data_IF_207566453716
#
_entry.id   IF_207566453716
#
_cell.length_a   1.000
_cell.length_b   1.000
_cell.length_c   1.000
_cell.angle_alpha   90.00
_cell.angle_beta   90.00
_cell.angle_gamma   90.00
#
_symmetry.space_group_name_H-M   'P 1'
#
loop_
_entity.id
_entity.type
_entity.pdbx_description
1 polymer ?
#
# COMPACT_ATOMS: atom_id res chain seq x y z
N UNK A 1 53.83 31.07 13.66
CA UNK A 1 54.55 31.59 12.44
C UNK A 1 53.76 32.44 11.54
N UNK A 2 54.03 33.40 11.42
CA UNK A 2 53.20 34.80 10.34
C UNK A 2 53.60 33.94 8.83
N UNK A 3 52.74 34.27 8.37
CA UNK A 3 52.81 35.00 6.79
C UNK A 3 52.03 35.18 5.75
N UNK A 4 51.48 36.48 6.02
CA UNK A 4 50.76 37.17 5.09
C UNK A 4 50.92 37.69 3.66
N UNK A 5 50.35 37.77 2.59
CA UNK A 5 50.79 38.68 1.34
C UNK A 5 49.76 38.11 0.26
N UNK A 6 49.24 38.91 -0.44
CA UNK A 6 48.67 40.83 -0.99
C UNK A 6 47.84 40.99 -1.83
N UNK A 7 47.00 41.50 -2.01
CA UNK A 7 46.65 42.26 -3.27
C UNK A 7 46.53 42.20 -4.27
N UNK A 8 46.44 42.47 -5.47
CA UNK A 8 46.35 43.10 -6.62
C UNK A 8 45.52 43.45 -7.37
N UNK A 9 44.82 44.73 -7.50
CA UNK A 9 44.03 45.24 -8.25
C UNK A 9 43.73 45.69 -9.36
N UNK A 10 42.85 45.90 -10.19
CA UNK A 10 42.62 46.91 -11.08
C UNK A 10 42.31 46.78 -12.45
N UNK A 11 41.79 47.40 -13.17
CA UNK A 11 40.66 48.21 -13.18
C UNK A 11 39.58 47.79 -14.88
N UNK A 12 38.31 48.27 -14.57
CA UNK A 12 36.72 48.62 -15.42
C UNK A 12 37.32 48.74 -17.00
N UNK A 13 36.91 48.71 -17.44
CA UNK A 13 36.65 48.82 -19.27
C UNK A 13 34.74 48.67 -19.31
N UNK A 14 33.79 49.71 -19.27
CA UNK A 14 32.84 49.98 -19.73
C UNK A 14 32.80 50.20 -21.46
N UNK A 15 31.40 49.01 -21.98
CA UNK A 15 31.77 49.81 -23.35
C UNK A 15 30.21 49.63 -23.34
N UNK A 16 29.08 50.76 -23.54
CA UNK A 16 28.28 50.89 -24.28
C UNK A 16 27.74 50.56 -25.59
N UNK A 17 27.09 49.90 -26.15
CA UNK A 17 26.28 50.46 -27.04
C UNK A 17 24.97 50.00 -28.06
N UNK A 18 23.65 50.24 -27.46
CA UNK A 18 23.29 50.68 -28.60
C UNK A 18 22.14 49.94 -29.56
N UNK A 19 20.63 50.19 -29.20
CA UNK A 19 20.07 49.63 -29.95
C UNK A 19 19.64 49.65 -31.54
N UNK A 20 19.51 48.73 -32.29
CA UNK A 20 18.55 49.22 -33.62
C UNK A 20 17.46 48.31 -33.31
N UNK A 21 16.38 48.82 -33.44
CA UNK A 21 14.87 48.68 -34.15
C UNK A 21 15.12 48.64 -35.82
N UNK A 22 14.81 47.32 -36.02
CA UNK A 22 14.39 46.89 -37.77
C UNK A 22 12.70 46.01 -37.46
N UNK A 23 11.81 46.75 -37.96
CA UNK A 23 10.68 45.61 -37.83
C UNK A 23 10.54 45.72 -39.89
N UNK A 24 10.07 44.71 -40.29
CA UNK A 24 9.22 44.32 -41.12
C UNK A 24 9.34 42.61 -41.83
N UNK A 25 8.37 41.95 -41.90
CA UNK A 25 7.65 41.35 -42.52
C UNK A 25 8.33 40.26 -43.65
N UNK A 26 7.59 39.24 -43.21
CA UNK A 26 8.03 37.67 -43.95
C UNK A 26 7.38 36.50 -43.31
N UNK A 27 6.57 35.92 -44.03
CA UNK A 27 6.05 34.52 -43.48
C UNK A 27 6.85 33.81 -43.42
N UNK A 28 6.69 32.99 -42.58
CA UNK A 28 7.74 31.43 -42.27
C UNK A 28 6.78 30.55 -41.52
N UNK A 29 7.00 29.51 -41.71
CA UNK A 29 5.85 28.67 -41.07
C UNK A 29 6.89 28.09 -39.75
N UNK A 30 6.10 28.56 -38.43
CA UNK A 30 6.39 28.49 -37.20
C UNK A 30 6.03 26.92 -36.68
N UNK A 31 6.99 25.66 -37.43
CA UNK A 31 6.92 24.76 -36.63
C UNK A 31 6.90 24.78 -34.53
N UNK A 32 6.55 25.68 -34.15
CA UNK A 32 6.42 25.55 -33.30
C UNK A 32 6.99 23.96 -32.34
N UNK A 33 7.60 23.96 -31.75
CA UNK A 33 8.12 23.02 -31.15
C UNK A 33 6.92 22.95 -30.19
N UNK A 34 6.18 22.22 -29.74
CA UNK A 34 5.59 22.59 -28.40
C UNK A 34 5.84 22.09 -27.29
N UNK A 35 6.90 22.36 -26.93
CA UNK A 35 6.61 21.99 -25.30
C UNK A 35 5.37 21.86 -24.61
N UNK A 36 5.26 20.45 -24.29
CA UNK A 36 3.77 20.21 -24.26
C UNK A 36 3.92 20.88 -22.58
N UNK A 37 2.96 21.63 -22.29
CA UNK A 37 3.14 22.98 -21.09
C UNK A 37 2.49 21.27 -20.20
N UNK A 38 2.99 21.14 -19.10
CA UNK A 38 2.62 20.32 -18.03
C UNK A 38 0.84 20.96 -17.65
N UNK A 39 0.14 20.10 -17.04
CA UNK A 39 -1.07 20.25 -16.40
C UNK A 39 -1.55 21.79 -15.95
N UNK A 40 -2.42 22.19 -16.38
CA UNK A 40 -2.86 24.02 -15.92
C UNK A 40 -4.39 23.94 -15.41
N UNK A 41 -4.52 24.93 -14.64
CA UNK A 41 -5.72 25.12 -13.91
C UNK A 41 -5.57 25.04 -12.66
N UNK A 42 -7.03 25.17 -12.17
CA UNK A 42 -7.11 24.81 -10.60
C UNK A 42 -7.00 23.48 -10.15
N UNK A 43 -6.09 23.09 -8.65
CA UNK A 43 -5.62 21.40 -8.87
C UNK A 43 -7.00 20.99 -8.42
N UNK A 44 -6.66 19.46 -8.47
CA UNK A 44 -7.78 18.55 -7.85
C UNK A 44 -7.69 18.06 -7.04
N UNK A 45 -7.90 18.40 -5.39
CA UNK A 45 -7.22 17.77 -4.21
C UNK A 45 -7.62 16.68 -3.72
N UNK A 46 -6.49 15.67 -3.31
CA UNK A 46 -7.18 14.54 -2.41
C UNK A 46 -5.81 14.71 -1.34
N UNK A 47 -6.38 13.85 -0.46
CA UNK A 47 -5.56 13.48 0.99
C UNK A 47 -5.22 12.14 0.89
N UNK A 48 -4.20 11.69 1.79
CA UNK A 48 -3.73 10.36 2.23
C UNK A 48 -3.16 10.55 3.58
N UNK A 49 -3.75 9.69 4.28
CA UNK A 49 -3.65 9.70 5.78
C UNK A 49 -2.76 8.25 6.53
N UNK A 50 -1.72 8.56 7.04
CA UNK A 50 -0.80 7.54 7.45
C UNK A 50 0.02 7.34 8.29
N UNK A 51 0.54 6.43 9.01
CA UNK A 51 1.14 6.69 9.95
C UNK A 51 2.37 6.39 9.43
N UNK A 52 3.05 7.87 9.28
CA UNK A 52 4.73 8.30 8.27
C UNK A 52 5.80 8.40 9.69
N UNK A 53 5.67 8.74 10.34
CA UNK A 53 6.45 8.95 11.74
C UNK A 53 5.58 8.40 13.15
N UNK A 54 6.80 8.22 14.06
CA UNK A 54 6.31 7.74 15.43
C UNK A 54 5.53 6.46 15.41
N UNK A 55 5.14 6.07 17.03
CA UNK A 55 4.71 4.67 17.00
C UNK A 55 5.50 3.73 16.88
N UNK A 56 5.25 2.21 17.03
CA UNK A 56 5.78 0.87 16.99
C UNK A 56 5.81 0.50 15.16
N UNK A 57 5.11 1.20 14.37
CA UNK A 57 4.48 0.63 12.91
C UNK A 57 4.71 2.25 12.16
N UNK A 58 5.88 2.54 11.60
CA UNK A 58 6.02 3.55 10.64
C UNK A 58 6.03 2.91 9.51
N UNK A 59 5.07 3.80 8.20
CA UNK A 59 5.47 2.93 6.96
C UNK A 59 5.37 4.41 6.20
N UNK A 60 6.20 4.87 6.10
CA UNK A 60 6.75 5.91 4.84
C UNK A 60 6.26 5.50 3.71
N UNK A 61 6.07 3.97 2.96
CA UNK A 61 5.67 3.24 2.01
C UNK A 61 4.56 4.16 1.50
N UNK A 62 3.16 4.44 1.90
CA UNK A 62 2.02 4.54 1.80
C UNK A 62 2.25 6.37 0.98
N UNK A 63 3.13 6.80 1.82
CA UNK A 63 3.52 8.02 1.06
C UNK A 63 4.47 8.04 -0.18
N UNK A 64 5.32 7.23 -0.47
CA UNK A 64 5.89 7.37 -1.46
C UNK A 64 5.65 6.55 -2.57
N UNK A 65 4.27 5.60 -2.53
CA UNK A 65 3.59 5.17 -3.74
C UNK A 65 2.79 6.27 -4.00
N UNK A 66 1.85 6.90 -3.28
CA UNK A 66 1.11 7.65 -3.60
C UNK A 66 1.53 9.19 -4.55
N UNK A 67 2.78 9.15 -4.01
CA UNK A 67 3.40 10.66 -4.52
C UNK A 67 4.06 10.63 -6.09
N UNK A 68 4.26 8.90 -5.97
CA UNK A 68 4.89 8.11 -7.01
C UNK A 68 3.87 8.55 -8.37
N UNK A 69 2.54 8.53 -7.76
CA UNK A 69 1.37 8.08 -8.76
C UNK A 69 1.03 9.72 -8.82
N UNK A 70 0.96 10.32 -8.53
CA UNK A 70 0.43 11.78 -8.21
C UNK A 70 1.70 12.32 -9.30
N UNK A 71 3.07 12.52 -9.20
CA UNK A 71 3.90 12.76 -9.91
C UNK A 71 3.84 12.52 -11.25
N UNK A 72 3.79 10.96 -11.72
CA UNK A 72 3.47 10.31 -12.84
C UNK A 72 2.25 10.78 -13.36
N UNK A 73 0.94 11.32 -12.77
CA UNK A 73 -0.30 11.56 -13.56
C UNK A 73 -0.31 13.05 -14.00
N UNK A 74 0.68 14.03 -13.27
CA UNK A 74 0.73 15.24 -13.18
C UNK A 74 2.05 15.34 -14.86
N UNK A 75 3.01 14.34 -14.85
CA UNK A 75 3.39 14.40 -15.85
C UNK A 75 3.27 13.80 -17.39
N UNK A 76 1.47 13.10 -16.84
CA UNK A 76 0.84 12.46 -18.59
C UNK A 76 0.18 13.67 -18.73
N UNK A 77 0.00 14.64 -17.89
CA UNK A 77 -0.32 15.62 -18.36
C UNK A 77 -2.01 16.37 -17.50
N UNK A 78 -2.07 15.57 -16.45
CA UNK A 78 -2.81 15.48 -15.30
C UNK A 78 -4.40 15.09 -15.57
N UNK A 79 -5.37 15.19 -14.55
CA UNK A 79 -7.26 14.94 -15.12
C UNK A 79 -7.42 15.89 -15.73
N UNK A 80 -8.01 15.64 -16.85
CA UNK A 80 -8.32 16.43 -18.05
C UNK A 80 -7.89 17.80 -18.01
N UNK A 81 -6.41 18.13 -18.27
CA UNK A 81 -5.21 19.22 -17.83
C UNK A 81 -5.09 19.78 -16.78
N UNK A 82 -5.80 19.29 -15.69
CA UNK A 82 -6.15 19.84 -14.33
C UNK A 82 -4.68 18.89 -13.38
N UNK A 83 -3.64 20.12 -12.61
CA UNK A 83 -2.75 19.07 -12.06
C UNK A 83 -3.71 18.45 -10.50
N UNK A 84 -3.34 17.28 -10.49
CA UNK A 84 -3.67 16.26 -8.85
C UNK A 84 -2.57 17.16 -8.06
N UNK A 85 -3.01 17.53 -6.84
CA UNK A 85 -2.72 17.80 -5.35
C UNK A 85 -2.76 16.65 -4.23
N UNK A 86 -2.22 16.19 -3.66
CA UNK A 86 -1.84 15.01 -2.43
C UNK A 86 -1.21 16.19 -1.25
N UNK A 87 -2.55 16.09 -0.33
CA UNK A 87 -2.09 16.44 0.77
C UNK A 87 -2.08 14.86 2.19
N UNK A 88 -0.10 14.97 2.13
CA UNK A 88 -0.29 13.73 3.40
C UNK A 88 -0.72 14.57 4.29
N UNK A 89 -1.60 13.85 5.44
CA UNK A 89 -1.27 13.70 6.93
C UNK A 89 -1.13 12.70 7.87
N UNK A 90 0.31 13.12 8.49
CA UNK A 90 0.59 11.86 10.13
C UNK A 90 -0.17 11.92 10.96
N UNK A 91 -0.73 10.80 11.31
CA UNK A 91 -1.31 10.36 12.57
C UNK A 91 -0.30 10.11 13.44
N UNK A 92 0.59 9.31 13.26
CA UNK A 92 1.84 9.33 14.25
C UNK A 92 1.47 7.89 14.83
N UNK A 93 0.53 7.09 14.48
CA UNK A 93 -0.25 6.09 15.07
C UNK A 93 -0.93 6.22 16.13
N UNK A 94 -1.61 7.46 16.08
CA UNK A 94 -2.25 7.29 17.39
C UNK A 94 -3.78 7.83 16.78
N UNK A 95 -4.82 7.57 17.91
CA UNK A 95 -6.52 7.79 17.30
C UNK A 95 -6.20 9.55 17.51
N UNK A 96 -5.31 10.45 18.36
CA UNK A 96 -5.72 11.91 18.54
C UNK A 96 -4.81 12.66 17.15
N UNK A 97 -4.14 12.09 16.48
CA UNK A 97 -3.39 12.88 15.39
C UNK A 97 -4.45 12.17 14.12
N UNK A 98 -4.91 11.36 13.86
CA UNK A 98 -6.04 10.33 13.25
C UNK A 98 -7.33 11.86 13.36
N UNK A 99 -7.70 11.92 14.27
CA UNK A 99 -9.06 12.80 14.55
C UNK A 99 -8.35 14.47 14.19
N UNK A 100 -7.48 15.07 14.51
CA UNK A 100 -7.10 16.06 13.65
C UNK A 100 -6.62 15.88 12.42
N UNK A 101 -5.99 14.66 11.55
CA UNK A 101 -5.95 14.67 10.27
C UNK A 101 -7.37 15.10 9.68
N UNK A 102 -8.19 14.25 10.13
CA UNK A 102 -9.78 14.08 9.67
C UNK A 102 -10.21 15.88 9.99
N UNK A 103 -10.28 16.41 10.88
CA UNK A 103 -10.84 17.67 11.32
C UNK A 103 -10.46 18.63 10.16
N UNK A 104 -8.86 18.43 9.63
CA UNK A 104 -8.08 19.73 8.97
C UNK A 104 -8.45 19.46 7.38
N UNK A 105 -8.47 17.69 6.77
CA UNK A 105 -8.89 17.62 5.70
C UNK A 105 -10.38 17.74 5.24
N UNK A 106 -11.36 17.92 6.20
CA UNK A 106 -12.81 18.04 6.36
C UNK A 106 -12.98 19.58 6.19
N UNK A 107 -12.57 20.45 6.56
CA UNK A 107 -12.20 22.09 6.69
C UNK A 107 -11.75 22.71 5.48
N UNK A 108 -11.19 21.54 4.62
CA UNK A 108 -10.79 22.21 3.22
C UNK A 108 -12.14 21.37 2.49
N UNK A 109 -12.79 22.21 1.80
CA UNK A 109 -13.63 21.83 1.09
C UNK A 109 -13.58 21.21 -0.73
N UNK A 110 -12.15 22.04 -0.30
CA UNK A 110 -11.61 21.13 -2.27
C UNK A 110 -11.51 19.64 -2.55
N UNK A 111 -10.46 19.15 -1.07
CA UNK A 111 -10.24 17.83 -0.61
C UNK A 111 -11.54 16.97 -1.49
N UNK A 112 -11.44 16.29 -2.23
CA UNK A 112 -13.04 15.64 -3.03
C UNK A 112 -12.85 14.33 -2.37
N UNK A 113 -11.52 13.21 -1.87
CA UNK A 113 -11.50 11.58 -1.27
C UNK A 113 -10.43 12.00 -0.89
N UNK A 114 -10.07 10.76 0.07
CA UNK A 114 -8.88 10.08 0.62
C UNK A 114 -8.39 8.99 -0.40
N UNK A 115 -7.17 9.24 -0.97
CA UNK A 115 -7.05 8.02 -2.05
C UNK A 115 -5.63 7.64 -1.46
N UNK A 116 -5.69 6.18 -1.08
CA UNK A 116 -3.79 5.59 -0.82
C UNK A 116 -4.31 5.74 0.36
N UNK A 117 -3.03 5.05 1.28
CA UNK A 117 -2.58 5.13 2.75
C UNK A 117 -3.39 4.31 3.88
N UNK A 118 -3.24 4.21 5.21
CA UNK A 118 -4.01 3.39 5.90
C UNK A 118 -4.15 4.07 7.04
N UNK A 119 -5.08 4.35 7.76
CA UNK A 119 -5.65 4.66 9.13
C UNK A 119 -6.18 3.60 10.03
N UNK A 120 -5.49 3.19 10.92
CA UNK A 120 -5.84 2.28 12.23
C UNK A 120 -6.37 2.62 13.18
N UNK A 121 -7.29 3.99 12.90
CA UNK A 121 -8.38 4.82 14.08
C UNK A 121 -9.73 5.30 12.87
N UNK A 122 -9.67 4.23 11.96
CA UNK A 122 -11.29 5.01 11.19
C UNK A 122 -12.43 4.85 11.85
N UNK A 123 -12.37 3.64 12.98
CA UNK A 123 -13.41 3.37 13.95
C UNK A 123 -13.74 4.61 15.09
N UNK A 124 -12.63 5.57 15.09
CA UNK A 124 -13.01 6.58 15.25
C UNK A 124 -13.53 7.91 15.19
N UNK A 125 -13.41 7.97 13.80
CA UNK A 125 -13.35 9.10 13.05
C UNK A 125 -14.52 8.64 12.08
N UNK A 126 -15.09 7.69 12.64
CA UNK A 126 -16.54 7.34 11.37
C UNK A 126 -17.51 8.21 11.14
N UNK A 127 -17.74 8.73 12.64
CA UNK A 127 -19.20 9.69 12.40
C UNK A 127 -18.82 10.96 11.50
N UNK A 128 -17.16 11.52 11.70
CA UNK A 128 -17.08 12.69 10.81
C UNK A 128 -16.90 12.66 9.33
N UNK A 129 -16.69 11.05 8.87
CA UNK A 129 -16.12 10.87 7.97
C UNK A 129 -17.75 10.47 7.13
N UNK A 130 -18.80 9.92 7.72
CA UNK A 130 -19.69 9.65 7.09
C UNK A 130 -20.66 10.81 6.97
N UNK A 131 -20.51 11.69 8.32
CA UNK A 131 -20.87 12.71 8.22
C UNK A 131 -20.56 14.17 6.61
N UNK A 132 -19.58 13.94 6.37
CA UNK A 132 -19.33 14.95 5.44
C UNK A 132 -18.96 13.70 3.69
N UNK A 133 -19.86 12.61 3.90
CA UNK A 133 -19.43 11.59 2.83
C UNK A 133 -18.28 11.20 1.83
N UNK A 134 -17.30 11.57 2.64
CA UNK A 134 -16.04 11.51 2.10
C UNK A 134 -15.55 10.43 1.88
N UNK A 135 -15.80 10.07 0.64
CA UNK A 135 -15.09 8.87 0.18
C UNK A 135 -13.04 8.43 0.30
N UNK A 136 -12.91 7.22 0.83
CA UNK A 136 -11.74 6.75 0.91
C UNK A 136 -11.56 5.09 -0.17
N UNK A 137 -10.63 5.58 -1.20
CA UNK A 137 -9.87 4.72 -2.34
C UNK A 137 -8.63 4.34 -2.14
N UNK A 138 -8.52 2.67 -2.08
CA UNK A 138 -7.51 2.38 -1.75
C UNK A 138 -6.78 2.04 -0.67
N UNK A 139 -7.41 2.62 0.20
CA UNK A 139 -6.65 2.50 1.36
C UNK A 139 -5.83 0.68 1.87
N UNK A 140 -4.84 0.44 2.76
CA UNK A 140 -4.67 -0.50 3.17
C UNK A 140 -5.86 -0.90 3.99
N UNK A 141 -7.11 -1.89 4.15
CA UNK A 141 -7.59 -1.81 5.05
C UNK A 141 -7.34 -2.56 6.45
N UNK A 142 -7.41 -1.90 7.08
CA UNK A 142 -7.30 -2.44 8.96
C UNK A 142 -8.62 -2.44 9.56
N UNK A 143 -9.24 -1.34 10.09
CA UNK A 143 -10.03 -1.24 10.98
C UNK A 143 -11.39 -2.01 10.36
N UNK A 144 -12.52 -2.02 11.10
CA UNK A 144 -13.58 -2.41 11.16
C UNK A 144 -14.60 -1.19 10.00
N UNK A 145 -14.61 -0.54 9.92
CA UNK A 145 -14.78 0.37 9.31
C UNK A 145 -14.40 0.60 8.14
N UNK A 146 -12.91 -0.02 7.73
CA UNK A 146 -12.37 -0.40 6.11
C UNK A 146 -13.08 -1.22 5.35
N UNK A 147 -13.22 -2.59 6.34
CA UNK A 147 -14.28 -3.55 6.08
C UNK A 147 -14.89 -3.81 5.32
N UNK A 148 -16.41 -2.48 6.56
CA UNK A 148 -17.68 -2.34 6.24
C UNK A 148 -18.65 -1.38 5.94
N UNK A 149 -17.63 -0.02 5.95
CA UNK A 149 -18.58 1.03 5.77
C UNK A 149 -18.53 1.28 4.05
N UNK A 150 -19.65 1.78 3.93
CA UNK A 150 -20.12 2.24 2.25
C UNK A 150 -18.97 3.68 1.97
N UNK A 151 -18.42 3.77 2.73
CA UNK A 151 -17.66 5.09 2.10
C UNK A 151 -16.13 4.47 1.98
N UNK A 152 -15.88 2.96 2.30
CA UNK A 152 -14.64 2.62 1.96
C UNK A 152 -14.97 1.59 0.33
N UNK A 153 -13.60 2.10 -0.46
CA UNK A 153 -13.86 1.42 -1.32
C UNK A 153 -12.10 0.76 -1.22
N UNK A 154 -12.61 -0.29 -1.36
CA UNK A 154 -10.88 -1.40 -1.36
C UNK A 154 -10.55 -2.26 -2.31
N UNK A 155 -9.89 -2.20 -2.90
CA UNK A 155 -9.22 -2.75 -3.81
C UNK A 155 -8.21 -3.86 -3.44
N UNK A 156 -7.94 -3.02 -2.32
CA UNK A 156 -6.45 -4.03 -1.50
C UNK A 156 -7.22 -5.74 -0.83
N UNK A 157 -6.94 -6.43 -0.66
CA UNK A 157 -7.90 -7.39 -0.40
C UNK A 157 -7.71 -7.65 1.59
N UNK A 158 -7.57 -6.78 2.10
CA UNK A 158 -6.98 -6.55 3.40
C UNK A 158 -5.97 -8.02 4.23
N UNK A 159 -5.23 -7.41 5.23
CA UNK A 159 -4.57 -8.17 6.11
C UNK A 159 -5.24 -9.79 6.32
N UNK A 160 -6.59 -9.85 6.65
CA UNK A 160 -7.10 -11.30 6.68
C UNK A 160 -7.57 -11.84 5.42
N UNK A 161 -7.47 -10.90 4.23
CA UNK A 161 -7.97 -12.28 3.02
C UNK A 161 -6.06 -12.91 3.01
N UNK A 162 -5.15 -12.33 3.41
CA UNK A 162 -3.48 -12.34 3.31
C UNK A 162 -2.86 -13.40 4.27
N UNK A 163 -3.64 -13.50 5.53
CA UNK A 163 -3.75 -14.49 6.15
C UNK A 163 -4.29 -15.71 6.12
N UNK A 164 -5.55 -15.53 5.46
CA UNK A 164 -6.18 -16.78 4.68
C UNK A 164 -5.66 -17.32 3.70
N UNK A 165 -5.24 -16.79 2.70
CA UNK A 165 -4.12 -17.49 1.77
C UNK A 165 -3.38 -18.42 2.61
N UNK A 166 -2.14 -17.30 2.74
CA UNK A 166 -1.18 -18.02 3.46
C UNK A 166 -1.52 -19.13 4.18
N UNK A 167 -2.41 -19.77 5.03
CA UNK A 167 -2.51 -20.66 5.97
C UNK A 167 -3.60 -21.46 4.90
N UNK A 168 -4.31 -21.39 4.22
CA UNK A 168 -4.42 -22.37 2.73
C UNK A 168 -3.21 -23.02 2.37
N UNK A 169 -2.37 -22.28 1.80
CA UNK A 169 -1.29 -22.85 1.41
C UNK A 169 -0.36 -23.63 2.73
N UNK A 170 -0.43 -22.64 3.89
CA UNK A 170 0.77 -23.72 4.94
C UNK A 170 -0.02 -25.43 5.32
N UNK A 171 -1.67 -25.16 4.80
CA UNK A 171 -2.67 -26.66 4.69
C UNK A 171 -1.87 -27.41 3.72
N UNK A 172 -2.33 -26.74 2.66
CA UNK A 172 -1.61 -27.36 1.34
C UNK A 172 -0.39 -28.16 1.37
N UNK A 173 0.31 -27.49 1.88
CA UNK A 173 1.63 -28.22 1.96
C UNK A 173 1.98 -29.24 3.00
N UNK A 174 0.78 -29.90 3.06
CA UNK A 174 0.46 -30.70 4.15
C UNK A 174 0.78 -31.11 5.72
N UNK A 175 0.90 -29.40 6.53
CA UNK A 175 1.26 -29.58 7.34
C UNK A 175 0.17 -29.96 8.77
N UNK A 176 -0.05 -30.85 9.73
CA UNK A 176 -0.96 -31.27 10.83
C UNK A 176 -0.81 -30.43 11.65
N UNK A 177 0.31 -29.94 12.37
CA UNK A 177 0.46 -29.08 13.34
C UNK A 177 0.99 -27.52 12.99
N UNK A 178 0.25 -26.64 13.85
CA UNK A 178 0.35 -25.18 13.44
C UNK A 178 0.68 -24.59 14.66
N UNK A 179 1.87 -24.06 15.02
CA UNK A 179 1.91 -22.61 16.53
C UNK A 179 1.38 -21.53 15.44
N UNK A 180 0.50 -20.98 16.48
CA UNK A 180 0.02 -19.45 16.20
C UNK A 180 0.53 -18.71 16.97
N UNK A 181 1.39 -17.61 16.66
CA UNK A 181 1.17 -16.33 17.09
C UNK A 181 0.50 -15.09 16.83
N UNK A 182 -0.08 -14.62 18.19
CA UNK A 182 -0.96 -12.84 17.12
C UNK A 182 -0.91 -12.07 18.20
N UNK A 183 -0.96 -10.50 17.78
CA UNK A 183 -1.20 -9.59 18.43
C UNK A 183 -2.50 -9.66 19.49
N UNK A 184 -2.10 -9.05 20.60
CA UNK A 184 -3.34 -8.95 21.53
C UNK A 184 -4.30 -8.18 21.42
N UNK A 185 -4.82 -7.20 19.97
CA UNK A 185 -5.56 -6.32 19.44
C UNK A 185 -6.85 -6.78 18.94
N UNK A 186 -7.71 -6.25 19.17
CA UNK A 186 -9.15 -6.09 17.92
C UNK A 186 -9.28 -7.15 16.77
N UNK A 187 -8.69 -5.76 16.01
CA UNK A 187 -8.51 -6.71 14.61
C UNK A 187 -7.38 -7.85 14.73
N UNK A 188 -6.95 -8.18 15.35
CA UNK A 188 -5.98 -9.45 15.33
C UNK A 188 -7.13 -10.86 15.46
N UNK A 189 -8.45 -10.39 16.35
CA UNK A 189 -9.22 -11.63 16.60
C UNK A 189 -10.18 -11.79 15.37
N UNK A 190 -10.25 -10.86 14.31
CA UNK A 190 -10.73 -11.51 13.01
C UNK A 190 -9.75 -12.44 12.33
N UNK A 191 -8.72 -12.17 12.22
CA UNK A 191 -7.89 -12.58 11.38
C UNK A 191 -7.13 -14.05 12.11
N UNK A 192 -7.08 -13.65 13.52
CA UNK A 192 -6.93 -15.52 14.50
C UNK A 192 -8.23 -16.15 14.07
N UNK A 193 -9.51 -15.72 13.84
CA UNK A 193 -10.87 -16.58 13.84
C UNK A 193 -10.97 -16.97 12.16
N UNK A 194 -10.11 -16.28 11.59
CA UNK A 194 -10.05 -16.63 9.51
C UNK A 194 -9.32 -18.02 9.48
N UNK A 195 -7.81 -17.89 10.63
CA UNK A 195 -6.87 -18.68 10.72
C UNK A 195 -7.20 -20.04 11.12
N UNK A 196 -8.29 -19.80 12.26
CA UNK A 196 -8.69 -20.84 12.67
C UNK A 196 -9.57 -21.89 12.12
N UNK A 197 -10.73 -20.78 11.63
CA UNK A 197 -11.40 -21.47 10.46
C UNK A 197 -10.85 -22.70 9.28
N UNK A 198 -9.99 -21.92 8.50
CA UNK A 198 -9.47 -22.73 7.71
C UNK A 198 -8.79 -24.11 8.35
N UNK A 199 -7.92 -23.69 9.36
CA UNK A 199 -7.43 -25.28 10.13
C UNK A 199 -8.39 -26.01 10.82
N UNK A 200 -9.66 -25.57 10.88
CA UNK A 200 -10.16 -26.26 11.78
C UNK A 200 -10.88 -27.23 10.54
N UNK A 201 -11.33 -27.09 9.61
CA UNK A 201 -11.91 -27.52 8.61
C UNK A 201 -11.09 -28.59 7.82
N UNK A 202 -9.74 -28.17 7.60
CA UNK A 202 -8.71 -28.90 7.33
C UNK A 202 -8.05 -30.31 8.19
N UNK A 203 -8.38 -30.15 9.61
CA UNK A 203 -8.12 -30.79 10.87
C UNK A 203 -6.86 -31.10 10.90
N UNK A 204 -6.40 -29.65 10.99
CA UNK A 204 -5.09 -28.84 11.22
C UNK A 204 -5.11 -28.58 12.65
N UNK A 205 -4.45 -29.34 13.65
CA UNK A 205 -4.07 -28.68 15.08
C UNK A 205 -3.60 -27.82 15.48
N UNK A 206 -3.69 -26.52 15.85
CA UNK A 206 -3.09 -25.48 16.54
C UNK A 206 -2.64 -26.00 17.75
N UNK A 207 -1.32 -26.53 17.76
CA UNK A 207 -0.94 -26.95 19.35
C UNK A 207 -0.45 -26.24 20.34
N UNK A 208 0.10 -24.37 19.47
CA UNK A 208 0.23 -23.18 20.39
C UNK A 208 -0.30 -22.46 20.07
N UNK A 209 -1.23 -21.28 20.49
CA UNK A 209 -1.73 -20.17 21.03
C UNK A 209 -0.98 -19.07 21.39
N UNK A 210 -0.21 -18.56 21.07
CA UNK A 210 0.44 -17.17 21.95
C UNK A 210 -0.10 -15.82 21.30
N UNK A 211 -0.38 -15.17 22.53
CA UNK A 211 -0.91 -13.54 22.36
C UNK A 211 0.36 -12.81 22.92
N UNK A 212 0.64 -11.64 21.99
CA UNK A 212 1.73 -10.79 22.42
C UNK A 212 1.34 -9.38 22.49
N UNK A 213 1.73 -8.97 23.17
CA UNK A 213 0.97 -6.94 23.25
C UNK A 213 1.70 -6.34 22.49
N UNK A 214 1.10 -5.27 22.00
CA UNK A 214 2.04 -4.79 20.45
C UNK A 214 3.12 -4.23 21.07
N UNK A 215 3.47 -3.75 22.48
CA UNK A 215 5.14 -3.35 22.68
C UNK A 215 5.72 -4.43 22.98
N UNK A 216 5.55 -5.51 23.13
CA UNK A 216 6.61 -6.73 23.16
C UNK A 216 7.58 -6.17 22.34
N UNK A 217 8.98 -6.01 22.87
CA UNK A 217 9.99 -5.70 22.10
C UNK A 217 11.03 -7.58 22.12
N UNK A 218 11.10 -7.81 22.86
CA UNK A 218 11.77 -9.41 22.93
C UNK A 218 10.79 -10.15 22.64
N UNK A 219 10.89 -10.80 21.38
CA UNK A 219 10.15 -12.35 20.92
C UNK A 219 10.33 -13.29 20.76
N UNK A 220 11.84 -13.77 22.27
CA UNK A 220 12.48 -15.04 22.13
C UNK A 220 11.34 -15.88 23.07
N UNK A 221 10.31 -15.37 24.36
CA UNK A 221 9.85 -15.99 25.18
C UNK A 221 8.78 -16.61 23.99
N UNK A 222 7.77 -15.89 23.89
CA UNK A 222 6.80 -15.92 22.34
C UNK A 222 7.30 -17.05 21.17
N UNK A 223 8.53 -17.14 20.62
CA UNK A 223 8.97 -18.03 20.00
C UNK A 223 9.22 -19.41 20.47
N UNK A 224 9.97 -19.45 21.76
CA UNK A 224 10.06 -20.88 22.22
C UNK A 224 8.69 -21.43 22.75
N UNK A 225 8.00 -20.86 23.03
CA UNK A 225 6.62 -21.23 23.43
C UNK A 225 5.80 -21.85 22.25
N UNK A 226 5.90 -20.71 21.15
CA UNK A 226 5.41 -21.71 20.00
C UNK A 226 5.79 -22.82 19.07
N UNK A 227 6.73 -23.07 19.36
CA UNK A 227 7.79 -23.79 18.85
C UNK A 227 7.72 -25.37 19.98
N UNK A 228 7.41 -25.36 21.20
CA UNK A 228 7.28 -26.38 22.31
C UNK A 228 6.96 -27.62 21.18
N UNK A 229 5.87 -27.70 20.86
CA UNK A 229 5.30 -29.07 20.23
C UNK A 229 5.74 -29.52 18.70
N UNK A 230 7.16 -28.82 18.81
CA UNK A 230 7.56 -28.65 16.87
C UNK A 230 6.50 -29.10 16.05
N UNK A 231 5.68 -27.61 15.73
CA UNK A 231 4.83 -27.75 15.10
C UNK A 231 5.47 -27.73 13.12
N UNK A 232 3.93 -28.04 12.45
CA UNK A 232 5.03 -28.45 10.79
C UNK A 232 5.10 -26.54 10.44
N UNK A 233 4.10 -25.87 11.25
CA UNK A 233 4.45 -24.61 10.51
C UNK A 233 4.47 -23.76 11.84
N UNK A 234 4.69 -22.41 11.73
CA UNK A 234 4.46 -21.01 12.53
C UNK A 234 3.67 -20.08 12.01
N UNK A 235 2.49 -20.02 12.28
CA UNK A 235 1.90 -18.52 11.70
C UNK A 235 2.22 -17.42 12.73
N UNK A 236 2.60 -16.40 11.98
CA UNK A 236 2.86 -15.54 13.08
C UNK A 236 2.28 -13.82 12.60
N UNK A 237 1.75 -13.55 13.83
CA UNK A 237 0.53 -12.40 13.32
C UNK A 237 1.92 -11.25 14.17
N UNK A 238 2.49 -10.17 13.22
CA UNK A 238 2.81 -8.63 14.24
C UNK A 238 3.11 -7.97 13.07
N UNK A 239 3.24 -6.61 13.83
CA UNK A 239 3.64 -5.60 12.29
C UNK A 239 4.73 -5.40 12.10
N UNK A 240 4.78 -5.24 10.50
CA UNK A 240 6.14 -5.65 10.53
C UNK A 240 7.20 -4.91 10.26
N UNK A 241 7.79 -4.07 11.45
CA UNK A 241 9.13 -4.08 11.82
C UNK A 241 9.14 -5.06 12.98
N UNK A 242 8.22 -5.42 13.53
CA UNK A 242 8.76 -7.04 14.13
C UNK A 242 8.61 -8.25 13.47
N UNK A 243 8.38 -8.36 12.24
CA UNK A 243 8.54 -9.84 11.68
C UNK A 243 9.93 -10.26 11.47
N UNK A 244 10.82 -9.52 11.03
CA UNK A 244 12.27 -10.05 10.77
C UNK A 244 13.18 -10.33 12.25
N UNK A 245 12.46 -9.71 13.01
CA UNK A 245 12.51 -9.87 14.76
C UNK A 245 12.27 -11.23 14.91
N UNK A 246 11.00 -11.45 14.66
CA UNK A 246 10.15 -12.48 15.02
C UNK A 246 10.68 -14.12 14.43
N UNK A 247 11.18 -13.68 12.68
CA UNK A 247 11.50 -14.67 12.48
C UNK A 247 13.03 -15.34 12.47
N UNK A 248 13.90 -13.96 13.17
CA UNK A 248 14.97 -14.52 13.60
C UNK A 248 15.02 -15.19 15.33
N UNK A 249 14.17 -14.83 15.99
CA UNK A 249 13.45 -15.49 17.14
C UNK A 249 13.34 -16.59 17.24
N UNK A 250 12.50 -17.21 15.83
CA UNK A 250 12.30 -17.96 15.95
C UNK A 250 13.49 -19.36 15.44
N UNK A 251 14.43 -18.94 14.71
CA UNK A 251 15.29 -19.63 14.01
C UNK A 251 16.29 -19.88 15.22
N UNK A 252 16.51 -18.45 15.94
CA UNK A 252 17.14 -19.25 17.28
C UNK A 252 16.64 -20.25 18.66
N UNK A 253 15.74 -20.66 18.11
CA UNK A 253 15.16 -21.59 18.88
C UNK A 253 15.55 -23.27 18.24
N UNK A 254 16.15 -22.48 17.43
CA UNK A 254 15.87 -23.90 16.62
C UNK A 254 15.43 -24.45 15.39
N UNK A 255 14.56 -23.77 15.39
CA UNK A 255 12.70 -24.12 14.70
C UNK A 255 13.61 -23.63 13.21
N UNK A 256 13.22 -24.44 12.36
CA UNK A 256 13.90 -25.16 11.12
C UNK A 256 13.07 -25.18 9.75
N UNK A 257 11.56 -25.02 10.65
CA UNK A 257 10.50 -25.51 9.41
C UNK A 257 9.80 -24.50 9.24
N UNK A 258 8.47 -24.29 8.05
CA UNK A 258 7.95 -22.74 7.45
C UNK A 258 7.28 -21.94 8.74
N UNK A 259 8.35 -20.43 8.45
CA UNK A 259 7.28 -19.50 9.14
C UNK A 259 6.34 -19.01 8.26
N UNK A 260 5.40 -18.51 8.46
CA UNK A 260 4.53 -18.30 7.81
C UNK A 260 3.84 -16.72 8.23
N UNK A 261 3.86 -15.31 7.26
CA UNK A 261 3.39 -14.17 7.64
C UNK A 261 2.72 -13.44 6.35
N UNK A 262 2.18 -12.66 6.75
CA UNK A 262 2.04 -11.31 5.76
C UNK A 262 3.18 -10.49 5.24
N UNK A 263 3.29 -10.53 4.36
CA UNK A 263 4.15 -9.72 3.29
C UNK A 263 4.35 -8.23 2.93
N UNK A 264 2.96 -7.31 3.62
CA UNK A 264 2.81 -6.53 2.40
C UNK A 264 3.73 -5.07 2.49
N UNK A 265 4.75 -5.09 3.87
CA UNK A 265 5.86 -4.16 3.98
C UNK A 265 7.07 -4.32 3.92
N UNK A 266 7.21 -5.49 3.11
CA UNK A 266 8.88 -6.27 2.97
C UNK A 266 8.65 -6.23 1.04
N UNK A 267 9.76 -6.05 0.61
CA UNK A 267 10.31 -6.12 -0.73
C UNK A 267 10.69 -7.64 -0.74
N UNK A 268 11.44 -7.54 -2.14
CA UNK A 268 12.07 -9.23 -2.34
C UNK A 268 13.20 -9.56 -1.91
N UNK A 269 14.07 -8.15 -1.22
CA UNK A 269 15.32 -8.13 -0.33
C UNK A 269 15.37 -8.48 0.88
N UNK A 270 14.07 -7.92 1.77
CA UNK A 270 13.64 -8.10 3.00
C UNK A 270 13.42 -9.33 3.22
N UNK A 271 12.66 -10.19 2.15
CA UNK A 271 11.80 -11.21 1.90
C UNK A 271 13.19 -12.42 2.07
N UNK A 272 14.12 -12.56 0.92
CA UNK A 272 15.18 -13.12 1.06
C UNK A 272 16.16 -13.40 1.85
N UNK A 273 16.55 -12.42 2.48
CA UNK A 273 16.87 -12.01 3.55
C UNK A 273 16.78 -13.36 4.83
N UNK A 274 15.23 -12.76 5.19
CA UNK A 274 14.65 -13.10 6.21
C UNK A 274 14.65 -14.99 5.95
N UNK A 275 14.67 -15.43 4.72
CA UNK A 275 14.32 -16.64 4.37
C UNK A 275 16.12 -17.63 4.31
N UNK A 276 17.11 -16.91 4.79
CA UNK A 276 18.25 -17.58 4.49
C UNK A 276 18.38 -18.51 5.72
N UNK A 277 17.60 -18.41 6.83
CA UNK A 277 17.46 -19.57 8.06
C UNK A 277 16.69 -20.25 8.00
N UNK A 278 15.88 -20.39 6.84
CA UNK A 278 14.68 -21.99 6.77
C UNK A 278 13.58 -21.26 5.81
N UNK A 279 12.83 -21.76 5.52
CA UNK A 279 11.68 -21.60 4.65
C UNK A 279 10.45 -20.85 5.05
N UNK A 280 10.17 -19.72 3.73
CA UNK A 280 9.13 -18.94 5.22
C UNK A 280 7.90 -19.29 3.73
N UNK A 281 6.69 -19.26 3.81
CA UNK A 281 5.52 -18.68 3.45
C UNK A 281 4.98 -17.41 3.63
N UNK A 282 5.05 -16.57 2.68
CA UNK A 282 4.78 -14.86 2.82
C UNK A 282 3.60 -14.44 2.05
N UNK A 283 2.19 -14.31 2.15
CA UNK A 283 0.75 -13.72 1.88
C UNK A 283 0.53 -12.73 1.82
N UNK A 284 0.33 -12.42 0.56
CA UNK A 284 0.52 -11.17 -0.08
C UNK A 284 -1.38 -10.64 -0.56
N UNK A 285 -1.87 -9.88 -1.34
CA UNK A 285 -3.27 -9.48 -1.42
C UNK A 285 -3.40 -9.11 -3.16
N UNK A 286 -2.31 -8.66 -3.58
CA UNK A 286 -1.70 -8.11 -4.82
C UNK A 286 -0.66 -9.00 -5.79
N UNK A 287 -0.33 -9.73 -6.60
CA UNK A 287 1.20 -10.19 -7.07
C UNK A 287 2.04 -9.71 -6.31
N UNK A 288 3.37 -10.38 -6.25
CA UNK A 288 4.31 -9.32 -6.03
C UNK A 288 4.58 -8.16 -6.19
N UNK A 289 4.97 -7.02 -5.22
CA UNK A 289 5.15 -5.49 -6.09
C UNK A 289 6.32 -5.39 -6.89
N UNK A 290 6.94 -6.12 -6.83
CA UNK A 290 8.24 -6.61 -7.93
C UNK A 290 8.12 -6.66 -9.33
N UNK A 291 6.87 -7.44 -9.25
CA UNK A 291 6.43 -8.77 -10.66
C UNK A 291 6.14 -7.19 -11.75
N UNK A 292 6.44 -7.58 -13.11
CA UNK A 292 5.59 -6.17 -14.04
C UNK A 292 5.42 -7.15 -14.75
N UNK A 293 4.76 -8.62 -14.96
CA UNK A 293 4.38 -9.36 -15.76
C UNK A 293 2.86 -8.55 -16.01
N UNK A 294 2.12 -7.75 -14.92
CA UNK A 294 0.45 -6.74 -15.24
C UNK A 294 1.01 -5.95 -15.96
N UNK A 295 0.34 -5.08 -16.66
CA UNK A 295 0.36 -3.59 -17.06
C UNK A 295 0.47 -2.68 -15.61
N UNK A 296 -0.24 -2.73 -14.36
CA UNK A 296 -0.01 -1.97 -13.44
C UNK A 296 1.35 -2.22 -12.69
N UNK A 297 1.72 -3.51 -12.66
CA UNK A 297 2.94 -3.71 -11.86
C UNK A 297 3.93 -3.30 -12.87
N UNK A 298 4.13 -3.69 -13.85
CA UNK A 298 5.22 -2.71 -14.70
C UNK A 298 5.07 -0.90 -14.37
N UNK A 299 3.95 -0.55 -14.74
CA UNK A 299 3.41 0.70 -14.55
C UNK A 299 3.86 1.19 -13.01
N UNK A 300 3.39 0.59 -12.54
CA UNK A 300 3.97 1.14 -10.77
C UNK A 300 5.36 0.68 -10.69
N UNK A 301 6.07 -0.22 -11.13
CA UNK A 301 7.54 -0.17 -11.19
C UNK A 301 8.37 0.82 -11.70
N UNK A 302 8.20 1.55 -12.74
CA UNK A 302 8.69 2.80 -13.64
C UNK A 302 8.20 3.84 -13.08
N UNK A 303 6.83 4.00 -12.51
CA UNK A 303 6.18 5.25 -12.06
C UNK A 303 7.02 5.34 -10.34
N UNK A 304 7.53 4.40 -10.04
CA UNK A 304 8.51 4.41 -8.40
C UNK A 304 9.79 4.61 -8.53
N UNK A 305 10.30 4.13 -9.63
CA UNK A 305 11.65 4.31 -10.57
C UNK A 305 12.13 5.83 -10.77
N UNK A 306 11.18 6.12 -11.21
CA UNK A 306 11.14 7.89 -11.62
C UNK A 306 10.58 8.65 -10.77
N UNK A 307 9.94 8.29 -9.90
CA UNK A 307 9.47 9.67 -9.01
C UNK A 307 9.67 9.63 -7.54
N UNK A 308 9.98 7.84 -7.31
CA UNK A 308 10.02 7.93 -5.75
C UNK A 308 11.36 6.56 -5.78
N UNK A 309 12.90 6.99 -6.43
CA UNK A 309 13.48 6.36 -6.47
C UNK A 309 14.18 5.37 -4.94
N UNK A 310 14.07 6.07 -3.87
CA UNK A 310 13.96 5.59 -2.66
C UNK A 310 13.43 5.12 -1.96
N UNK A 311 11.71 5.12 -2.41
CA UNK A 311 10.85 4.54 -1.66
C UNK A 311 11.12 2.82 -2.54
N UNK A 312 10.42 2.04 -1.39
CA UNK A 312 10.31 0.62 -1.20
C UNK A 312 9.85 0.22 -2.17
N UNK A 313 9.64 -0.93 -3.35
CA UNK A 313 9.00 -1.58 -3.93
C UNK A 313 8.57 -2.89 -3.03
N UNK A 314 6.90 -2.50 -2.31
CA UNK A 314 6.36 -3.10 -1.55
C UNK A 314 4.66 -2.87 -1.79
N UNK A 315 3.83 -3.92 -0.92
CA UNK A 315 2.76 -3.68 -1.51
C UNK A 315 1.92 -2.65 -0.96
N UNK A 316 2.22 -2.02 0.52
CA UNK A 316 1.70 -0.81 1.17
C UNK A 316 2.49 0.33 0.25
N UNK A 317 3.35 0.44 -0.90
CA UNK A 317 3.67 1.38 -1.77
C UNK A 317 2.73 1.27 -3.03
N UNK A 318 2.48 -0.21 -3.36
CA UNK A 318 1.63 -0.41 -4.13
C UNK A 318 0.04 -0.14 -4.33
N UNK A 319 -0.66 -0.77 -3.30
CA UNK A 319 -1.14 -0.11 -2.88
C UNK A 319 -1.72 1.38 -2.88
N UNK A 320 -1.06 1.99 -2.23
CA UNK A 320 -1.12 3.64 -2.15
C UNK A 320 -1.16 4.03 -3.86
N UNK A 321 -0.63 3.81 -4.28
CA UNK A 321 -0.46 4.03 -5.66
C UNK A 321 -1.38 3.56 -6.75
N UNK A 322 -2.51 2.42 -6.53
CA UNK A 322 -3.41 2.07 -6.94
C UNK A 322 -4.39 2.71 -6.48
N UNK A 323 -4.43 3.35 -5.49
CA UNK A 323 -5.31 3.91 -4.81
C UNK A 323 -5.63 5.06 -5.36
N UNK A 324 -4.47 5.97 -5.31
CA UNK A 324 -4.46 7.43 -6.36
C UNK A 324 -4.68 6.89 -7.72
N UNK A 325 -4.35 6.03 -8.72
CA UNK A 325 -4.50 5.97 -9.98
C UNK A 325 -6.14 5.94 -10.41
N UNK A 326 -6.82 4.81 -9.58
CA UNK A 326 -8.15 4.56 -9.96
C UNK A 326 -9.37 5.70 -9.13
N UNK A 327 -8.54 6.40 -8.10
CA UNK A 327 -9.23 8.24 -8.32
C UNK A 327 -8.92 8.89 -9.81
N UNK A 328 -8.03 8.50 -10.01
CA UNK A 328 -7.54 9.79 -11.03
C UNK A 328 -8.79 9.26 -12.51
N UNK A 329 -8.69 7.67 -12.50
CA UNK A 329 -9.80 7.13 -13.65
C UNK A 329 -10.72 7.05 -13.26
N UNK A 330 -11.16 7.74 -12.33
CA UNK A 330 -12.58 7.95 -11.88
C UNK A 330 -13.17 9.44 -12.48
N UNK A 331 -12.21 10.18 -11.44
CA UNK A 331 -12.12 11.82 -11.80
C UNK A 331 -11.75 12.04 -13.73
N UNK A 332 -11.19 11.51 -14.17
CA UNK A 332 -11.63 11.75 -15.73
C UNK A 332 -12.80 11.36 -16.46
N UNK A 333 -13.78 10.47 -15.99
CA UNK A 333 -15.03 10.31 -16.45
C UNK A 333 -16.17 11.37 -16.30
N UNK A 334 -15.65 11.86 -15.20
CA UNK A 334 -16.88 12.93 -14.17
C UNK A 334 -17.02 14.04 -15.00
N UNK A 335 -18.46 14.72 -15.27
CA UNK A 335 -18.62 15.99 -15.77
C UNK A 335 -17.68 17.07 -14.39
N UNK A 336 -18.25 16.98 -13.30
CA UNK A 336 -17.71 17.56 -12.38
C UNK A 336 -17.35 16.26 -10.89
N UNK A 337 -16.06 17.53 -10.53
CA UNK A 337 -15.27 16.39 -9.75
C UNK A 337 -15.43 17.58 -8.59
N UNK A 338 -15.72 16.80 -7.69
CA UNK A 338 -16.59 16.93 -6.25
C UNK A 338 -16.69 15.85 -5.25
N UNK A 339 -16.81 15.75 -3.04
CA UNK A 339 -17.00 14.73 -2.50
C UNK A 339 -18.19 13.60 -3.56
N UNK A 340 -19.29 14.46 -4.38
CA UNK A 340 -20.43 14.00 -4.35
C UNK A 340 -20.57 13.14 -5.52
N UNK A 341 -20.29 14.11 -6.60
CA UNK A 341 -19.89 13.21 -7.67
C UNK A 341 -18.97 12.63 -7.76
N UNK A 342 -17.58 12.47 -6.82
CA UNK A 342 -16.83 10.81 -6.87
C UNK A 342 -17.60 9.89 -5.97
N UNK A 343 -18.04 10.52 -4.93
CA UNK A 343 -18.68 8.79 -4.58
C UNK A 343 -20.27 8.16 -5.03
N UNK A 344 -20.81 9.53 -5.30
CA UNK A 344 -21.47 8.57 -6.59
C UNK A 344 -21.48 8.00 -7.92
N UNK A 345 -19.43 8.61 -8.29
CA UNK A 345 -19.19 7.21 -9.06
C UNK A 345 -18.46 6.54 -8.74
N UNK A 346 -17.58 6.15 -7.54
CA UNK A 346 -17.55 5.23 -7.10
C UNK A 346 -18.73 3.77 -6.65
N UNK A 347 -19.90 4.47 -6.38
CA UNK A 347 -20.84 3.20 -5.89
C UNK A 347 -21.53 2.92 -7.27
N UNK A 348 -21.12 3.48 -8.71
CA UNK A 348 -21.74 3.09 -9.86
C UNK A 348 -20.63 2.57 -10.64
N UNK A 349 -19.77 2.00 -10.16
CA UNK A 349 -18.36 1.96 -11.23
C UNK A 349 -18.51 0.14 -10.87
N UNK A 350 -18.69 -0.78 -12.41
CA UNK A 350 -19.34 -1.75 -12.60
C UNK A 350 -17.27 -2.53 -13.03
N UNK A 351 -16.35 -1.72 -13.32
CA UNK A 351 -15.47 -2.27 -13.68
C UNK A 351 -14.79 -1.49 -13.17
N UNK A 352 -13.46 -1.83 -11.87
CA UNK A 352 -12.35 -0.91 -11.42
C UNK A 352 -11.50 -1.85 -12.02
N UNK A 353 -11.11 -1.07 -12.89
CA UNK A 353 -9.38 -1.61 -13.70
C UNK A 353 -8.21 -1.17 -12.92
N UNK A 354 -7.61 -2.33 -12.57
CA UNK A 354 -6.13 -2.68 -11.79
C UNK A 354 -5.28 -3.01 -13.14
N UNK A 355 -5.25 -3.30 -13.95
CA UNK A 355 -3.94 -3.29 -14.34
C UNK A 355 -3.70 -5.04 -14.55
N UNK A 356 -4.56 -5.84 -14.24
CA UNK A 356 -4.05 -6.83 -14.01
C UNK A 356 -3.92 -7.21 -12.04
N UNK A 357 -3.64 -6.41 -11.71
CA UNK A 357 -3.13 -6.62 -10.29
C UNK A 357 -4.46 -7.37 -9.19
N UNK A 358 -5.65 -7.30 -9.90
CA UNK A 358 -6.43 -7.96 -9.18
C UNK A 358 -7.58 -8.74 -9.96
N UNK A 359 -7.94 -9.60 -9.96
CA UNK A 359 -9.35 -10.60 -10.85
C UNK A 359 -10.20 -8.97 -11.35
N UNK A 360 -11.30 -9.15 -12.17
CA UNK A 360 -12.37 -8.52 -12.13
C UNK A 360 -13.06 -7.92 -11.24
N UNK A 361 -13.07 -7.00 -10.39
CA UNK A 361 -14.09 -6.00 -9.57
C UNK A 361 -14.92 -5.45 -9.70
N UNK A 362 -15.68 -4.93 -8.94
CA UNK A 362 -16.96 -4.17 -9.11
C UNK A 362 -17.03 -3.19 -8.23
N UNK A 363 -17.28 -2.00 -7.63
CA UNK A 363 -18.16 -0.91 -6.63
C UNK A 363 -18.96 -0.87 -6.58
N UNK A 364 -20.20 -1.34 -7.77
CA UNK A 364 -21.32 -1.27 -8.33
C UNK A 364 -22.17 -2.50 -7.55
N UNK A 365 -21.56 -3.61 -7.62
CA UNK A 365 -21.78 -4.77 -7.17
C UNK A 365 -21.42 -4.99 -5.53
N UNK A 366 -21.76 -6.20 -4.86
CA UNK A 366 -21.81 -6.22 -3.42
C UNK A 366 -20.37 -7.24 -3.58
N UNK A 367 -19.49 -7.27 -2.40
CA UNK A 367 -18.48 -7.65 -2.22
C UNK A 367 -18.46 -9.10 -2.23
N UNK A 368 -17.49 -10.03 -3.19
CA UNK A 368 -17.50 -11.00 -3.10
C UNK A 368 -17.34 -12.04 -1.62
N UNK A 369 -16.90 -10.99 -0.41
CA UNK A 369 -15.72 -11.71 0.65
C UNK A 369 -17.18 -11.41 1.28
N UNK A 370 -16.83 -11.79 3.08
CA UNK A 370 -17.97 -11.34 4.13
C UNK A 370 -17.24 -9.96 4.82
N UNK A 371 -16.72 -9.10 4.14
CA UNK A 371 -16.69 -7.73 3.98
C UNK A 371 -16.96 -6.93 3.21
N UNK A 372 -18.09 -5.91 3.50
CA UNK A 372 -18.94 -5.03 2.66
C UNK A 372 -18.37 -4.50 1.30
N UNK A 373 -16.96 -3.79 1.80
CA UNK A 373 -16.21 -3.16 1.66
C UNK A 373 -14.26 -3.23 0.79
N UNK A 374 -14.55 -5.04 0.87
CA UNK A 374 -13.22 -5.20 0.76
C UNK A 374 -13.78 -5.83 -0.58
N UNK A 375 -13.19 -5.76 -2.21
CA UNK A 375 -13.66 -6.12 -3.07
C UNK A 375 -12.97 -6.78 -4.16
N UNK A 376 -11.65 -7.07 -4.06
CA UNK A 376 -10.66 -7.83 -4.12
C UNK A 376 -10.47 -9.32 -3.37
N UNK A 377 -11.35 -10.37 -3.92
CA UNK A 377 -11.24 -11.72 -3.15
C UNK A 377 -9.53 -12.48 -3.28
N UNK A 378 -8.64 -11.66 -4.22
CA UNK A 378 -7.84 -12.56 -4.36
C UNK A 378 -6.56 -12.39 -3.56
N UNK A 379 -5.78 -13.47 -3.32
CA UNK A 379 -4.48 -13.47 -2.64
C UNK A 379 -3.46 -13.95 -3.50
N UNK A 380 -2.00 -14.28 -3.19
CA UNK A 380 -1.01 -14.27 -3.49
C UNK A 380 -0.14 -15.10 -2.57
N UNK A 381 0.66 -15.64 -2.80
CA UNK A 381 1.57 -16.42 -1.70
C UNK A 381 3.26 -16.45 -2.55
N UNK A 382 4.04 -15.91 -2.09
CA UNK A 382 5.46 -16.07 -2.14
C UNK A 382 6.06 -16.82 -1.41
N UNK A 383 6.80 -18.03 -1.85
CA UNK A 383 7.72 -19.21 -1.17
C UNK A 383 9.10 -18.73 -1.04
N UNK A 384 9.67 -19.11 0.15
CA UNK A 384 11.50 -18.77 0.35
C UNK A 384 11.97 -20.10 0.35
N UNK A 385 12.79 -20.46 -0.22
CA UNK A 385 13.42 -21.74 0.24
C UNK A 385 15.05 -21.11 0.03
N UNK A 386 16.05 -21.48 0.91
CA UNK A 386 17.35 -20.79 0.83
C UNK A 386 17.55 -19.37 -0.09
N UNK A 387 16.93 -18.66 0.76
CA UNK A 387 16.75 -17.27 0.51
C UNK A 387 16.58 -16.73 -0.63
N UNK A 388 15.88 -17.12 -1.32
CA UNK A 388 15.77 -17.18 -2.63
C UNK A 388 13.74 -16.87 -2.88
N UNK A 389 13.08 -16.03 -3.19
CA UNK A 389 12.02 -15.66 -3.25
C UNK A 389 11.48 -16.10 -4.57
N UNK A 390 10.58 -17.45 -4.59
CA UNK A 390 9.80 -17.42 -5.82
C UNK A 390 8.28 -17.54 -5.66
N UNK A 391 7.11 -16.95 -6.84
CA UNK A 391 6.04 -16.25 -6.89
C UNK A 391 5.72 -17.36 -8.07
N UNK A 392 4.44 -18.03 -8.26
CA UNK A 392 4.49 -19.30 -9.01
C UNK A 392 3.26 -18.42 -9.99
N UNK A 393 3.20 -17.22 -10.38
CA UNK A 393 2.69 -16.79 -11.24
C UNK A 393 0.82 -16.40 -10.70
N UNK A 394 0.59 -16.72 -10.06
CA UNK A 394 -1.02 -17.23 -9.24
C UNK A 394 -1.74 -16.35 -8.37
N UNK A 395 -2.61 -15.91 -8.72
CA UNK A 395 -3.89 -15.69 -7.93
C UNK A 395 -4.23 -16.75 -7.36
N UNK A 396 -5.00 -16.86 -5.93
CA UNK A 396 -5.97 -17.64 -5.53
C UNK A 396 -6.76 -17.17 -5.01
N UNK A 397 -8.04 -17.69 -5.13
CA UNK A 397 -9.71 -17.29 -4.32
C UNK A 397 -9.81 -17.62 -3.19
N UNK A 398 -10.28 -16.58 -2.40
CA UNK A 398 -10.32 -16.45 -1.01
C UNK A 398 -11.06 -17.76 -0.96
N UNK A 399 -11.28 -18.30 0.46
CA UNK A 399 -12.21 -19.93 0.72
C UNK A 399 -12.40 -21.11 0.11
N UNK A 400 -11.60 -20.80 -1.43
CA UNK A 400 -11.57 -22.06 -2.29
C UNK A 400 -10.16 -22.35 -2.81
N UNK A 401 -9.10 -21.61 -2.14
CA UNK A 401 -7.78 -21.79 -3.55
C UNK A 401 -7.69 -22.32 -4.38
N UNK A 402 -8.60 -21.76 -5.43
CA UNK A 402 -8.52 -22.09 -6.62
C UNK A 402 -7.73 -20.82 -6.91
N UNK A 403 -7.04 -21.27 -8.61
CA UNK A 403 -6.36 -19.82 -9.25
C UNK A 403 -7.69 -19.38 -9.79
N UNK A 404 -7.20 -18.19 -9.90
CA UNK A 404 -8.30 -16.84 -10.48
C UNK A 404 -7.09 -16.15 -11.70
N UNK A 405 -8.30 -16.01 -12.77
CA UNK A 405 -7.63 -14.96 -14.11
C UNK A 405 -7.62 -13.27 -13.57
N UNK A 406 -6.36 -13.12 -13.81
CA UNK A 406 -6.17 -11.38 -13.55
C UNK A 406 -7.03 -10.48 -14.58
N UNK A 407 -7.79 -9.72 -13.62
CA UNK A 407 -8.23 -8.55 -14.60
C UNK A 407 -7.91 -8.17 -15.58
N UNK A 408 -8.00 -8.14 -17.18
CA UNK A 408 -7.85 -7.33 -18.40
C UNK A 408 -7.47 -6.15 -17.51
#
# INVERSE_FOLDING_TARGET
MFRSLRFLRGPAALASLAVLAVACGGGGDDTSSGTAGGPSGDPIKIAAISGLSGGVSTNPEYASGADAAVKAINARGGIKGRPLELTHCDNHQNATDSAKCYRDILADKDIVAIAGGSDNYHDATATQIEAAKLPIIGQFPVSKFDLTNPLSFNVNGAVVVGFHGLTQDVVASGAKKVGLVTLDIPTADVIRKSVGDVLSKAGVEIVNNVRIAPSTADLSAPAQQVTQDNPDAVIWLTFAAQTSVAVKALRSTGYKKTVAFAGSAFNRADIEAMGAGGPLTVGLVFPPAWDTSTTFGKQFNEDMKAYSPDGKIDELSLGSWLGVQLFAQLAATLPTIDRASVLAGLQKMPNVDTGGLTPPISFADKSPLPYASVYNPAYSVVHVTDGKADWDGNLYEFGTAKVIEPGA
#
